data_IF_200509380516
#
_entry.id   IF_200509380516
#
_cell.length_a   1.000
_cell.length_b   1.000
_cell.length_c   1.000
_cell.angle_alpha   90.00
_cell.angle_beta   90.00
_cell.angle_gamma   90.00
#
_symmetry.space_group_name_H-M   'P 1'
#
loop_
_entity.id
_entity.type
_entity.pdbx_description
1 polymer ?
#
# COMPACT_ATOMS: atom_id res chain seq x y z
N UNK A 1 26.54 0.76 -24.39
CA UNK A 1 26.92 0.44 -23.38
C UNK A 1 26.11 -0.18 -22.22
N UNK A 2 25.63 -0.87 -22.01
CA UNK A 2 25.07 -1.80 -21.02
C UNK A 2 25.89 -1.73 -19.79
N UNK A 3 25.00 -0.41 -18.85
CA UNK A 3 25.10 -0.47 -17.38
C UNK A 3 24.45 -1.42 -16.69
N UNK A 4 25.60 -2.40 -16.03
CA UNK A 4 24.75 -3.23 -15.10
C UNK A 4 23.78 -1.90 -13.74
N UNK A 5 22.66 -2.94 -13.43
CA UNK A 5 21.87 -1.95 -12.53
C UNK A 5 21.45 -2.92 -11.10
N UNK A 6 22.41 -2.94 -10.15
CA UNK A 6 22.20 -3.98 -8.90
C UNK A 6 21.00 -3.50 -8.22
N UNK A 7 20.67 -2.62 -8.21
CA UNK A 7 19.58 -2.06 -7.06
C UNK A 7 18.43 -2.50 -7.89
N UNK A 8 18.49 -2.39 -8.96
CA UNK A 8 16.71 -2.01 -10.19
C UNK A 8 15.89 -0.94 -9.64
N UNK A 9 16.56 0.26 -9.55
CA UNK A 9 15.88 1.71 -9.64
C UNK A 9 16.42 2.32 -10.41
N UNK A 10 15.76 2.82 -11.48
CA UNK A 10 16.29 4.14 -12.12
C UNK A 10 15.35 5.49 -12.15
N UNK A 11 15.56 6.52 -12.03
CA UNK A 11 14.80 7.64 -11.82
C UNK A 11 15.27 8.86 -13.32
N UNK A 12 14.76 10.11 -13.24
CA UNK A 12 14.77 10.59 -14.75
C UNK A 12 15.97 11.43 -14.67
N UNK A 13 16.58 11.86 -13.60
CA UNK A 13 17.63 12.55 -13.39
C UNK A 13 19.04 12.57 -11.85
N UNK A 14 19.72 12.93 -11.81
CA UNK A 14 20.87 12.87 -13.17
C UNK A 14 21.11 11.60 -13.55
N UNK A 15 22.17 11.15 -14.26
CA UNK A 15 22.39 10.26 -14.94
C UNK A 15 22.93 9.22 -14.13
N UNK A 16 22.75 7.92 -14.30
CA UNK A 16 22.61 6.67 -13.71
C UNK A 16 23.97 6.74 -12.62
N UNK A 17 24.95 6.95 -13.13
CA UNK A 17 26.92 6.11 -12.34
C UNK A 17 26.64 7.88 -10.69
N UNK A 18 25.96 9.16 -11.46
CA UNK A 18 25.86 10.09 -10.53
C UNK A 18 24.83 9.61 -9.44
N UNK A 19 23.53 9.18 -9.88
CA UNK A 19 22.67 8.53 -8.82
C UNK A 19 23.23 7.73 -7.81
N UNK A 20 23.76 7.04 -8.49
CA UNK A 20 24.69 5.75 -7.85
C UNK A 20 25.80 6.68 -6.83
N UNK A 21 26.19 7.29 -7.18
CA UNK A 21 27.35 8.63 -6.41
C UNK A 21 26.47 8.63 -5.29
N UNK A 22 25.45 9.43 -5.14
CA UNK A 22 24.39 10.04 -4.88
C UNK A 22 24.01 9.45 -3.48
N UNK A 23 23.62 8.23 -3.99
CA UNK A 23 22.80 7.11 -3.17
C UNK A 23 24.25 6.35 -1.65
N UNK A 24 25.48 6.54 -2.47
CA UNK A 24 26.43 5.98 -1.63
C UNK A 24 26.43 6.92 -0.72
N UNK A 25 27.04 8.36 -1.16
CA UNK A 25 26.98 9.66 0.30
C UNK A 25 26.09 9.57 0.89
N UNK A 26 24.35 9.16 0.66
CA UNK A 26 23.77 9.29 1.93
C UNK A 26 24.11 8.46 2.41
N UNK A 27 23.76 6.97 2.01
CA UNK A 27 24.18 5.66 3.03
C UNK A 27 25.54 5.67 3.91
N UNK A 28 26.76 6.71 3.59
CA UNK A 28 27.60 6.82 4.59
C UNK A 28 27.02 8.04 5.90
N UNK A 29 26.24 9.02 5.41
CA UNK A 29 26.12 10.26 6.20
C UNK A 29 24.71 9.88 7.05
N UNK A 30 23.44 9.18 6.30
CA UNK A 30 22.44 8.95 7.06
C UNK A 30 22.61 8.12 8.24
N UNK A 31 21.96 8.26 9.51
CA UNK A 31 21.64 8.02 10.52
C UNK A 31 20.20 7.54 10.83
N UNK A 32 19.92 6.60 11.52
CA UNK A 32 18.68 6.07 12.02
C UNK A 32 18.49 5.06 11.24
N UNK A 33 17.12 4.76 11.27
CA UNK A 33 16.38 3.17 10.55
C UNK A 33 15.39 3.39 10.05
N UNK A 34 14.48 2.61 9.35
CA UNK A 34 13.17 2.54 8.88
C UNK A 34 12.17 3.34 8.72
N UNK A 35 12.08 3.46 10.58
CA UNK A 35 10.96 4.07 10.94
C UNK A 35 11.60 5.64 12.20
N UNK A 36 12.76 5.51 12.01
CA UNK A 36 13.26 6.46 12.52
C UNK A 36 14.42 7.39 12.09
N UNK A 37 14.40 8.89 12.21
CA UNK A 37 15.48 9.18 11.51
C UNK A 37 15.32 9.93 10.35
N UNK A 38 17.02 10.06 9.42
CA UNK A 38 16.84 10.53 8.08
C UNK A 38 17.63 9.37 7.28
N UNK A 39 17.28 8.33 7.25
CA UNK A 39 17.82 6.81 6.61
C UNK A 39 17.03 7.42 4.96
N UNK A 40 15.48 7.66 5.20
CA UNK A 40 14.67 7.75 3.88
C UNK A 40 14.83 9.74 4.09
N UNK A 41 15.39 9.96 2.79
CA UNK A 41 14.59 11.36 2.05
C UNK A 41 13.62 11.71 1.99
N UNK A 42 12.79 13.07 1.80
CA UNK A 42 11.16 12.95 2.39
C UNK A 42 10.50 13.81 1.03
N UNK A 43 11.80 13.98 -0.21
CA UNK A 43 11.70 15.36 -1.27
C UNK A 43 10.95 14.10 -2.30
N UNK A 44 10.09 14.66 -3.31
CA UNK A 44 9.72 14.15 -4.59
C UNK A 44 10.41 14.39 -5.80
N UNK A 45 11.81 15.01 -5.79
CA UNK A 45 12.79 15.39 -7.00
C UNK A 45 13.43 13.86 -7.01
N UNK A 46 13.87 13.56 -8.28
CA UNK A 46 14.48 12.80 -8.98
C UNK A 46 15.37 11.87 -7.71
N UNK A 47 16.65 12.42 -7.34
CA UNK A 47 17.20 11.94 -6.29
C UNK A 47 16.87 11.51 -4.92
N UNK A 48 15.92 12.16 -4.34
CA UNK A 48 15.17 11.56 -3.20
C UNK A 48 14.01 10.38 -3.69
N UNK A 49 13.81 10.24 -4.66
CA UNK A 49 12.80 9.01 -4.93
C UNK A 49 13.62 7.91 -5.61
N UNK A 50 15.03 8.06 -6.18
CA UNK A 50 16.28 7.35 -6.09
C UNK A 50 16.45 6.64 -4.93
N UNK A 51 17.46 7.41 -4.56
CA UNK A 51 17.42 7.07 -2.90
C UNK A 51 16.38 6.01 -1.97
N UNK A 52 15.37 6.76 -2.13
CA UNK A 52 13.83 5.95 -1.42
C UNK A 52 13.51 4.64 -1.79
N UNK A 53 13.72 4.50 -2.92
CA UNK A 53 13.34 2.89 -3.41
C UNK A 53 14.57 2.35 -3.33
N UNK A 54 15.57 2.43 -3.45
CA UNK A 54 16.73 2.32 -3.52
C UNK A 54 17.56 1.55 -2.26
N UNK A 55 16.73 2.00 -1.40
CA UNK A 55 17.19 1.26 0.40
C UNK A 55 15.85 0.79 0.58
N UNK A 56 15.07 1.18 -0.08
CA UNK A 56 13.46 0.56 0.02
C UNK A 56 13.53 -1.45 -0.44
N UNK A 57 13.53 -0.82 -1.43
CA UNK A 57 14.00 -2.30 -2.27
C UNK A 57 15.27 -3.49 -1.72
N UNK A 58 16.03 -2.67 -1.30
CA UNK A 58 17.13 -3.51 -0.70
C UNK A 58 16.08 -4.16 0.44
N UNK A 59 15.37 -3.06 1.15
CA UNK A 59 15.00 -3.94 2.35
C UNK A 59 13.79 -4.69 2.81
N UNK A 60 13.44 -4.62 1.04
CA UNK A 60 12.33 -5.82 0.66
C UNK A 60 12.41 -6.80 0.74
N UNK A 61 13.65 -7.20 0.60
CA UNK A 61 14.45 -8.99 0.99
C UNK A 61 14.33 -9.43 2.32
N UNK A 62 14.66 -8.29 2.94
CA UNK A 62 14.42 -8.91 4.88
C UNK A 62 12.90 -9.28 5.46
N UNK A 63 11.93 -9.46 4.30
CA UNK A 63 10.56 -9.53 4.53
C UNK A 63 9.48 -9.19 5.54
N UNK A 64 8.42 -9.63 5.66
CA UNK A 64 7.90 -9.32 7.09
C UNK A 64 8.07 -9.79 8.10
N UNK A 65 8.70 -9.00 9.46
CA UNK A 65 9.24 -9.22 10.60
C UNK A 65 8.39 -9.38 11.77
N UNK A 66 7.30 -10.17 11.58
CA UNK A 66 6.73 -11.65 12.43
C UNK A 66 5.88 -11.99 12.01
N UNK A 67 5.62 -13.38 12.49
CA UNK A 67 4.40 -14.33 12.27
C UNK A 67 3.38 -13.81 12.83
N UNK A 68 2.78 -12.60 12.53
CA UNK A 68 1.25 -12.49 13.18
C UNK A 68 -0.03 -13.14 11.97
N UNK A 69 -0.12 -14.32 12.57
CA UNK A 69 -1.34 -14.75 11.99
C UNK A 69 -2.60 -14.37 11.68
N UNK A 70 -2.53 -13.08 11.78
CA UNK A 70 -3.44 -12.31 11.27
C UNK A 70 -3.91 -10.95 10.76
N UNK A 71 -2.43 -10.51 10.09
CA UNK A 71 -2.13 -9.70 8.73
C UNK A 71 -2.33 -10.42 7.53
N UNK A 72 -3.28 -9.20 7.19
CA UNK A 72 -4.07 -9.63 6.00
C UNK A 72 -3.06 -10.05 4.80
N UNK A 73 -1.35 -9.60 4.77
CA UNK A 73 -0.72 -10.03 3.85
C UNK A 73 -0.04 -11.45 4.06
N UNK A 74 -0.40 -12.48 4.93
CA UNK A 74 0.07 -13.57 5.61
C UNK A 74 -0.87 -14.92 5.01
N UNK A 75 -2.14 -14.51 4.45
CA UNK A 75 -3.19 -15.36 3.66
C UNK A 75 -3.21 -14.54 2.28
N UNK A 76 -2.18 -13.67 1.87
CA UNK A 76 -2.05 -13.63 0.46
C UNK A 76 -1.72 -14.23 -0.66
N UNK A 77 -2.16 -14.86 -1.55
CA UNK A 77 -1.15 -15.48 -2.62
C UNK A 77 -0.03 -15.40 -3.22
N UNK A 78 0.93 -15.83 -3.84
CA UNK A 78 2.15 -15.37 -4.24
C UNK A 78 2.05 -13.92 -5.29
N UNK A 79 0.83 -13.88 -5.87
CA UNK A 79 0.72 -13.26 -6.61
C UNK A 79 0.46 -11.98 -6.18
N UNK A 80 -1.09 -11.95 -4.89
CA UNK A 80 -1.08 -10.87 -4.43
C UNK A 80 -0.12 -10.14 -3.51
N UNK A 81 0.72 -11.00 -3.01
CA UNK A 81 2.20 -10.86 -2.37
C UNK A 81 2.75 -10.21 -2.77
N UNK A 82 3.54 -10.14 -4.38
CA UNK A 82 4.27 -9.91 -4.88
C UNK A 82 4.10 -7.96 -5.55
N UNK A 83 2.66 -8.41 -6.28
CA UNK A 83 2.42 -7.09 -6.59
C UNK A 83 2.03 -6.62 -5.61
N UNK A 84 1.12 -6.39 -4.34
CA UNK A 84 1.26 -5.43 -3.26
C UNK A 84 2.91 -4.84 -3.12
N UNK A 85 3.67 -5.66 -2.80
CA UNK A 85 4.75 -5.15 -2.55
C UNK A 85 5.25 -3.98 -3.27
N UNK A 86 5.75 -4.42 -4.70
CA UNK A 86 5.73 -3.32 -5.71
C UNK A 86 4.43 -2.30 -5.59
N UNK A 87 3.68 -2.54 -5.54
CA UNK A 87 2.65 -1.07 -4.80
C UNK A 87 3.02 -0.69 -4.15
N UNK A 88 3.70 -1.08 -3.28
CA UNK A 88 3.91 -0.84 -1.63
C UNK A 88 5.17 0.45 -1.61
N UNK A 89 6.15 0.11 -2.79
CA UNK A 89 7.32 0.36 -2.83
C UNK A 89 6.67 1.81 -3.77
N UNK A 90 6.04 1.34 -4.86
CA UNK A 90 5.85 2.51 -6.30
C UNK A 90 5.06 3.52 -5.17
N UNK A 91 4.20 3.42 -4.30
CA UNK A 91 3.44 4.21 -3.62
C UNK A 91 4.69 5.12 -2.58
N UNK A 92 5.25 5.06 -2.14
CA UNK A 92 6.62 5.79 -1.67
C UNK A 92 7.39 6.70 -2.49
N UNK A 93 6.91 7.08 -4.08
CA UNK A 93 7.19 7.53 -4.45
C UNK A 93 6.18 8.24 -5.97
N UNK A 94 5.18 7.56 -5.80
CA UNK A 94 3.93 8.46 -6.30
C UNK A 94 3.97 10.01 -5.95
N UNK A 95 3.70 10.77 -6.73
CA UNK A 95 3.51 12.85 -6.66
C UNK A 95 2.27 12.98 -6.19
N UNK A 96 1.41 13.59 -5.28
CA UNK A 96 0.54 13.86 -4.65
C UNK A 96 -0.29 14.94 -6.46
N UNK A 97 -1.11 15.41 -6.50
CA UNK A 97 -1.59 15.75 -7.48
C UNK A 97 -1.17 17.59 -7.02
N UNK A 98 -0.27 18.13 -7.01
CA UNK A 98 0.35 19.82 -6.89
C UNK A 98 1.49 19.99 -8.10
N UNK A 99 1.01 20.03 -8.75
CA UNK A 99 1.62 20.36 -10.15
C UNK A 99 2.02 18.96 -11.34
N UNK A 100 3.04 18.81 -11.02
CA UNK A 100 3.88 17.72 -12.29
C UNK A 100 3.27 16.57 -11.05
N UNK A 101 2.23 15.79 -11.07
CA UNK A 101 2.10 14.76 -10.59
C UNK A 101 1.93 13.38 -11.54
N UNK A 102 2.57 12.28 -10.38
CA UNK A 102 2.05 10.80 -10.98
C UNK A 102 0.47 11.00 -11.90
N UNK A 103 0.37 10.53 -13.26
CA UNK A 103 -0.48 9.95 -13.48
C UNK A 103 -1.32 8.37 -13.49
N UNK A 104 -0.12 7.77 -13.45
CA UNK A 104 -0.45 6.60 -13.27
C UNK A 104 0.81 5.56 -13.24
N UNK A 105 0.42 4.58 -12.48
CA UNK A 105 1.47 3.47 -11.94
C UNK A 105 1.40 2.03 -12.74
N UNK A 106 2.51 1.57 -13.42
CA UNK A 106 2.20 -0.15 -13.58
C UNK A 106 3.54 -0.62 -12.83
N UNK A 107 2.65 -1.81 -12.71
CA UNK A 107 3.71 -3.71 -12.34
C UNK A 107 3.19 -4.37 -13.21
N UNK A 108 5.18 -4.86 -13.69
CA UNK A 108 5.12 -5.95 -14.69
C UNK A 108 5.30 -7.18 -14.20
N UNK A 109 4.50 -8.05 -13.79
CA UNK A 109 4.62 -9.56 -13.62
C UNK A 109 5.29 -10.24 -15.04
N UNK A 110 6.62 -10.44 -14.98
CA UNK A 110 7.25 -10.82 -15.91
C UNK A 110 7.08 -12.27 -15.74
N UNK A 111 7.28 -13.10 -14.81
CA UNK A 111 6.60 -14.54 -14.65
C UNK A 111 5.11 -15.06 -15.36
N UNK A 112 4.08 -14.44 -14.68
CA UNK A 112 2.90 -14.65 -15.26
C UNK A 112 2.50 -13.96 -16.69
N UNK A 113 3.54 -13.09 -17.37
CA UNK A 113 2.76 -12.36 -18.24
C UNK A 113 1.50 -11.48 -17.58
N UNK A 114 1.84 -10.32 -17.09
CA UNK A 114 0.52 -9.53 -16.39
C UNK A 114 1.08 -8.26 -16.52
N UNK A 115 0.33 -7.30 -16.58
CA UNK A 115 0.42 -5.73 -16.59
C UNK A 115 -0.47 -5.83 -15.37
N UNK A 116 -0.56 -4.95 -14.28
CA UNK A 116 -1.22 -4.24 -13.26
C UNK A 116 -1.38 -2.83 -13.89
N UNK A 117 -2.19 -1.89 -13.85
CA UNK A 117 -2.21 -0.75 -13.73
C UNK A 117 -3.00 -0.19 -12.92
N UNK A 118 -2.64 1.09 -12.14
CA UNK A 118 -3.11 2.12 -11.02
C UNK A 118 -3.00 3.58 -11.86
N UNK A 119 -4.32 4.30 -11.35
CA UNK A 119 -4.48 5.40 -12.04
C UNK A 119 -4.23 6.55 -11.02
N UNK A 120 -4.12 7.84 -10.84
CA UNK A 120 -4.52 8.82 -9.88
C UNK A 120 -5.51 9.14 -9.66
N UNK A 121 -6.55 8.93 -10.66
CA UNK A 121 -7.71 8.79 -11.06
C UNK A 121 -8.89 7.45 -11.00
N UNK A 122 -8.13 6.43 -10.29
CA UNK A 122 -9.11 5.53 -10.39
C UNK A 122 -8.22 3.90 -9.62
N UNK A 123 -7.66 3.96 -8.06
CA UNK A 123 -7.27 3.90 -7.37
C UNK A 123 -7.47 2.15 -7.29
N UNK A 124 -8.22 1.36 -7.96
CA UNK A 124 -8.77 0.16 -8.42
C UNK A 124 -7.49 -0.49 -9.64
N UNK A 125 -7.08 -1.83 -8.97
CA UNK A 125 -5.98 -2.18 -9.76
C UNK A 125 -6.33 -2.83 -10.54
N UNK A 126 -6.31 -2.55 -12.15
CA UNK A 126 -6.26 -3.54 -12.98
C UNK A 126 -5.56 -4.61 -13.48
N UNK A 127 -6.30 -5.58 -13.94
CA UNK A 127 -5.05 -6.27 -15.00
C UNK A 127 -5.11 -6.55 -16.44
N UNK A 128 -4.27 -6.77 -17.09
CA UNK A 128 -4.42 -6.96 -18.17
C UNK A 128 -3.25 -8.26 -18.63
N UNK A 129 -3.89 -9.77 -19.31
CA UNK A 129 -3.36 -10.93 -18.94
C UNK A 129 -2.40 -10.77 -20.90
N UNK A 130 -1.49 -10.45 -20.76
CA UNK A 130 -0.56 -10.39 -22.09
C UNK A 130 -0.34 -12.17 -23.09
N UNK A 131 -1.22 -12.60 -22.59
CA UNK A 131 -1.53 -14.00 -23.23
C UNK A 131 -2.49 -13.98 -23.44
N UNK A 132 -3.42 -13.66 -23.18
CA UNK A 132 -4.57 -13.21 -23.91
C UNK A 132 -4.87 -12.40 -25.26
N UNK A 133 -4.17 -11.70 -25.32
CA UNK A 133 -3.52 -10.88 -26.63
C UNK A 133 -2.85 -12.06 -27.74
N UNK A 134 -3.73 -11.58 -28.82
CA UNK A 134 -3.01 -12.08 -30.04
C UNK A 134 -1.97 -10.84 -30.66
N UNK A 135 -0.55 -11.27 -30.52
CA UNK A 135 0.21 -10.40 -31.28
C UNK A 135 0.59 -10.84 -32.78
N UNK A 136 0.37 -11.66 -33.11
CA UNK A 136 0.54 -12.02 -34.76
C UNK A 136 -0.22 -11.48 -35.34
N UNK A 137 -1.40 -10.75 -34.88
CA UNK A 137 -1.98 -9.56 -35.60
C UNK A 137 -1.78 -8.00 -36.28
N UNK A 138 -0.79 -7.63 -37.12
CA UNK A 138 -0.42 -6.48 -36.94
C UNK A 138 -1.82 -5.33 -36.65
N UNK A 139 -2.47 -5.64 -37.50
CA UNK A 139 -4.03 -4.85 -37.05
C UNK A 139 -4.53 -5.02 -36.11
N UNK A 140 -4.47 -5.77 -35.47
CA UNK A 140 -5.47 -6.27 -34.16
C UNK A 140 -4.86 -5.01 -32.41
N UNK A 141 -4.65 -3.62 -33.09
CA UNK A 141 -4.26 -2.67 -32.19
C UNK A 141 -5.48 -2.46 -31.63
N UNK A 142 -5.06 -2.68 -29.70
CA UNK A 142 -5.72 -2.21 -29.35
C UNK A 142 -5.15 -1.18 -28.31
N UNK A 143 -6.29 -0.46 -27.69
CA UNK A 143 -6.19 0.68 -26.66
C UNK A 143 -7.22 0.64 -25.61
N UNK A 144 -6.24 0.89 -24.31
CA UNK A 144 -6.90 1.02 -23.14
C UNK A 144 -6.75 2.18 -21.95
N UNK A 145 -8.07 3.12 -22.43
CA UNK A 145 -8.03 4.26 -21.46
C UNK A 145 -7.45 4.49 -20.15
N UNK A 146 -6.72 4.95 -19.57
CA UNK A 146 -6.28 5.21 -18.11
C UNK A 146 -7.28 5.07 -17.58
N UNK A 147 -8.05 6.02 -17.56
CA UNK A 147 -9.86 6.04 -16.53
C UNK A 147 -10.72 4.97 -17.04
N UNK A 148 -10.20 3.69 -17.77
CA UNK A 148 -10.99 2.62 -17.99
C UNK A 148 -11.67 1.65 -17.04
N UNK A 149 -12.42 0.99 -16.72
CA UNK A 149 -12.97 -0.06 -15.53
C UNK A 149 -13.84 0.78 -14.76
N UNK A 150 -14.22 0.19 -13.52
CA UNK A 150 -14.75 0.65 -12.01
C UNK A 150 -13.59 1.40 -11.49
N UNK A 151 -14.73 2.59 -10.61
CA UNK A 151 -13.57 3.46 -10.14
C UNK A 151 -13.83 2.67 -8.88
N UNK A 152 -15.28 2.51 -7.72
CA UNK A 152 -15.39 1.63 -7.11
C UNK A 152 -15.63 0.51 -6.97
N UNK A 153 -15.62 -0.77 -5.84
CA UNK A 153 -15.96 -2.31 -5.63
C UNK A 153 -17.26 -1.89 -4.79
N UNK A 154 -18.66 -1.92 -4.84
CA UNK A 154 -19.39 -1.91 -3.83
C UNK A 154 -19.38 -3.50 -3.53
N UNK A 155 -19.14 -3.49 -1.82
CA UNK A 155 -18.93 -4.12 -0.89
C UNK A 155 -20.12 -4.34 0.26
N UNK A 156 -21.27 -3.91 -0.17
CA UNK A 156 -22.56 -3.90 0.44
C UNK A 156 -23.18 -5.33 0.36
N UNK A 157 -23.30 -5.91 -0.65
CA UNK A 157 -23.48 -7.20 -1.05
C UNK A 157 -22.96 -8.36 -0.10
N UNK A 158 -21.22 -8.40 -0.31
CA UNK A 158 -20.78 -9.44 0.15
C UNK A 158 -21.01 -9.24 2.04
N UNK A 159 -21.44 -8.10 2.51
CA UNK A 159 -21.28 -7.50 3.86
C UNK A 159 -22.56 -8.00 4.43
N UNK A 160 -23.71 -7.98 3.14
CA UNK A 160 -24.98 -8.31 4.06
C UNK A 160 -25.38 -9.74 3.51
N UNK A 161 -24.39 -10.54 3.05
CA UNK A 161 -24.94 -12.13 2.54
C UNK A 161 -24.71 -12.60 3.70
N UNK A 162 -25.81 -13.61 4.27
CA UNK A 162 -25.53 -14.13 5.33
C UNK A 162 -25.12 -15.81 5.49
N UNK A 163 -24.35 -16.05 4.40
CA UNK A 163 -23.51 -17.21 3.89
C UNK A 163 -21.98 -16.37 4.25
N UNK A 164 -21.98 -15.14 4.38
CA UNK A 164 -20.48 -14.89 4.63
C UNK A 164 -20.33 -15.14 6.10
N UNK A 165 -19.70 -16.11 6.74
CA UNK A 165 -19.70 -16.38 7.42
C UNK A 165 -17.56 -16.11 8.26
N UNK A 166 -17.13 -15.60 7.54
CA UNK A 166 -15.90 -14.98 7.23
C UNK A 166 -15.79 -13.84 8.65
N UNK A 167 -14.68 -13.92 9.18
CA UNK A 167 -14.69 -12.64 10.62
C UNK A 167 -13.10 -12.21 10.53
N UNK A 168 -12.94 -10.56 10.54
CA UNK A 168 -11.91 -10.20 10.70
C UNK A 168 -10.92 -10.73 11.83
N UNK A 169 -10.07 -11.25 11.78
CA UNK A 169 -9.42 -12.43 12.75
C UNK A 169 -8.81 -10.94 14.00
N UNK A 170 -8.45 -9.93 13.64
CA UNK A 170 -7.99 -8.88 14.13
C UNK A 170 -9.39 -8.26 15.18
N UNK A 171 -10.63 -8.77 15.54
CA UNK A 171 -11.61 -8.32 16.17
C UNK A 171 -11.85 -9.67 17.02
N UNK A 172 -11.51 -9.25 18.61
CA UNK A 172 -11.71 -10.26 19.32
C UNK A 172 -13.75 -10.67 19.34
N UNK A 173 -13.93 -11.94 19.80
CA UNK A 173 -15.25 -11.86 19.35
C UNK A 173 -16.68 -11.72 20.53
N UNK A 174 -17.52 -10.89 20.10
CA UNK A 174 -18.61 -10.04 20.69
C UNK A 174 -18.50 -10.90 22.24
N UNK A 175 -18.43 -12.61 22.64
CA UNK A 175 -18.41 -12.72 23.69
C UNK A 175 -16.95 -12.91 24.44
N UNK A 176 -15.59 -12.56 24.22
CA UNK A 176 -15.20 -11.93 24.66
C UNK A 176 -14.89 -10.69 25.25
N UNK A 177 -15.24 -9.85 24.14
CA UNK A 177 -15.15 -8.08 24.64
C UNK A 177 -16.12 -8.45 25.87
N UNK A 178 -17.66 -8.93 26.15
CA UNK A 178 -18.83 -9.36 26.82
C UNK A 178 -17.88 -9.44 28.03
N UNK A 179 -17.01 -10.95 27.92
CA UNK A 179 -16.58 -11.26 28.89
C UNK A 179 -15.61 -10.16 29.58
N UNK A 180 -14.42 -9.84 29.35
CA UNK A 180 -14.14 -8.48 29.60
C UNK A 180 -14.29 -7.13 30.09
N UNK A 181 -15.52 -6.97 29.57
CA UNK A 181 -16.17 -5.74 30.41
C UNK A 181 -16.89 -6.39 31.59
N UNK A 182 -17.87 -7.72 31.32
CA UNK A 182 -17.88 -7.98 32.57
C UNK A 182 -17.02 -8.46 33.76
N UNK A 183 -15.88 -8.80 33.99
CA UNK A 183 -14.91 -8.41 34.50
C UNK A 183 -14.33 -7.47 34.98
N UNK A 184 -14.39 -6.00 33.78
CA UNK A 184 -13.87 -5.05 34.52
C UNK A 184 -14.85 -4.29 35.40
N UNK A 185 -16.38 -4.34 35.18
CA UNK A 185 -17.24 -3.83 35.99
C UNK A 185 -17.00 -4.41 37.31
N UNK A 186 -17.36 -6.04 37.36
CA UNK A 186 -16.90 -6.55 38.45
C UNK A 186 -16.01 -6.40 39.54
N UNK A 187 -14.58 -5.85 38.95
CA UNK A 187 -13.48 -5.62 39.52
C UNK A 187 -13.31 -4.21 40.33
N UNK A 188 -14.14 -3.11 39.65
CA UNK A 188 -14.19 -1.76 40.03
C UNK A 188 -13.05 -0.97 39.34
N UNK A 189 -12.72 -1.30 38.55
CA UNK A 189 -11.35 -1.03 37.27
C UNK A 189 -11.99 -0.24 36.08
N UNK A 190 -12.88 0.68 36.07
CA UNK A 190 -13.25 1.43 34.72
C UNK A 190 -12.50 2.37 34.55
N UNK A 191 -11.25 2.84 35.40
CA UNK A 191 -10.62 4.05 35.09
C UNK A 191 -9.12 4.10 34.42
N UNK A 192 -8.99 2.61 34.06
CA UNK A 192 -7.47 2.72 33.56
C UNK A 192 -7.24 2.09 32.19
N UNK A 193 -8.32 1.51 31.57
CA UNK A 193 -8.31 0.78 30.30
C UNK A 193 -8.90 1.38 29.14
N UNK A 194 -8.75 2.74 28.58
CA UNK A 194 -9.20 3.62 27.63
C UNK A 194 -7.58 4.14 27.41
N UNK A 195 -7.09 3.05 26.49
CA UNK A 195 -5.52 3.48 25.63
C UNK A 195 -6.57 3.62 24.48
N UNK A 196 -5.58 4.79 23.53
CA UNK A 196 -6.21 5.60 22.61
C UNK A 196 -7.18 4.98 21.42
N UNK A 197 -6.69 4.19 20.81
CA UNK A 197 -7.35 3.06 20.03
C UNK A 197 -8.84 2.74 20.25
N UNK A 198 -9.38 2.64 21.56
CA UNK A 198 -10.74 2.22 22.21
C UNK A 198 -11.69 3.48 22.20
N UNK A 199 -11.08 4.89 22.58
CA UNK A 199 -11.93 6.55 22.39
C UNK A 199 -12.17 6.16 21.10
N UNK A 200 -11.77 5.95 19.88
CA UNK A 200 -12.07 6.31 18.37
C UNK A 200 -12.94 5.36 18.31
N UNK A 201 -13.52 4.14 18.47
CA UNK A 201 -14.74 3.16 18.33
C UNK A 201 -15.93 3.88 19.21
N UNK A 202 -15.66 4.26 20.19
CA UNK A 202 -16.95 4.58 20.97
C UNK A 202 -17.19 6.16 20.18
N UNK A 203 -16.49 6.33 20.61
CA UNK A 203 -16.64 8.07 19.77
C UNK A 203 -17.19 7.96 18.37
N UNK A 204 -16.74 7.04 17.37
CA UNK A 204 -17.54 6.82 16.32
C UNK A 204 -19.15 5.97 16.30
N UNK A 205 -19.35 5.13 17.20
CA UNK A 205 -20.48 4.48 17.41
C UNK A 205 -21.66 5.96 17.74
N UNK A 206 -20.59 7.11 18.76
CA UNK A 206 -21.45 8.24 19.15
C UNK A 206 -21.39 8.99 18.03
N UNK A 207 -20.74 9.64 17.21
CA UNK A 207 -20.91 10.38 16.39
C UNK A 207 -22.00 9.57 14.74
N UNK A 208 -22.01 8.43 14.73
CA UNK A 208 -22.62 7.93 13.65
C UNK A 208 -24.40 8.01 14.33
N UNK A 209 -24.47 8.58 15.51
CA UNK A 209 -26.20 8.35 15.90
C UNK A 209 -26.67 9.46 16.04
N UNK A 210 -25.43 11.01 15.40
CA UNK A 210 -25.68 12.46 15.98
C UNK A 210 -25.40 13.33 14.07
N UNK A 211 -25.04 11.72 13.12
CA UNK A 211 -25.11 12.40 11.73
C UNK A 211 -23.15 12.65 11.60
N UNK A 212 -22.49 12.68 10.60
CA UNK A 212 -21.37 12.70 10.44
C UNK A 212 -21.45 14.51 9.83
N UNK A 213 -20.88 14.84 10.50
CA UNK A 213 -20.08 16.57 9.87
C UNK A 213 -19.53 16.28 8.60
N UNK A 214 -19.95 17.08 7.65
CA UNK A 214 -18.95 17.20 5.84
C UNK A 214 -17.89 17.45 6.55
N UNK A 215 -17.09 16.94 5.78
CA UNK A 215 -15.56 16.91 5.38
C UNK A 215 -15.34 18.42 4.83
N UNK A 216 -15.71 19.25 4.52
CA UNK A 216 -15.27 20.61 3.96
C UNK A 216 -14.75 21.39 5.09
N UNK A 217 -13.79 21.86 4.67
CA UNK A 217 -12.41 22.40 5.60
C UNK A 217 -11.26 21.72 6.35
N UNK A 218 -10.57 20.95 5.97
CA UNK A 218 -9.12 20.71 5.72
C UNK A 218 -7.87 21.43 4.50
#
# INVERSE_FOLDING_TARGET
>A
MFHDNPNGVLTNDPPFEEQLGLLAKHQSEATGNINSGDLLPGGYGSTERFIRLSVLNDKVKEGYSAPTVHASYAEATEEQREVSNALHLLNTVVRPPMGEATQWSIVRDHKRRMLYIRSTANQLLRRVSLDMVDWANPHARRLIPVSYGIWLMDSTIPLLDDHNTMRTKDLPSRSEIEAVISKAVAGGMLTALFSVGWKMIITECVRRQHGYQSIADI
#
